data_IF_544830953294
#
_entry.id   IF_544830953294
#
_cell.length_a   1.000
_cell.length_b   1.000
_cell.length_c   1.000
_cell.angle_alpha   90.00
_cell.angle_beta   90.00
_cell.angle_gamma   90.00
#
_symmetry.space_group_name_H-M   'P 1'
#
loop_
_entity.id
_entity.type
_entity.pdbx_description
1 polymer ?
#
# COMPACT_ATOMS: atom_id res chain seq x y z
N UNK A 1 -22.78 0.40 -3.44
CA UNK A 1 -21.88 1.28 -3.00
C UNK A 1 -20.78 1.13 -4.30
N UNK A 2 -20.65 2.15 -5.44
CA UNK A 2 -19.02 2.09 -5.99
C UNK A 2 -17.72 1.90 -4.90
N UNK A 3 -17.13 0.90 -5.07
CA UNK A 3 -15.89 0.33 -4.59
C UNK A 3 -14.60 1.72 -4.64
N UNK A 4 -14.06 2.87 -4.13
CA UNK A 4 -13.38 3.63 -4.15
C UNK A 4 -12.22 2.65 -4.31
N UNK A 5 -11.30 3.17 -5.60
CA UNK A 5 -10.54 2.79 -6.44
C UNK A 5 -8.97 3.66 -5.64
N UNK A 6 -8.16 3.17 -4.76
CA UNK A 6 -6.96 4.15 -5.33
C UNK A 6 -5.60 3.68 -5.87
N UNK A 7 -5.07 4.46 -6.72
CA UNK A 7 -4.03 4.15 -7.59
C UNK A 7 -2.72 3.74 -7.17
N UNK A 8 -2.01 2.74 -6.16
CA UNK A 8 -1.05 2.53 -6.31
C UNK A 8 0.67 2.97 -7.00
N UNK A 9 0.48 3.09 -8.04
CA UNK A 9 1.39 2.89 -9.49
C UNK A 9 1.00 1.82 -10.52
N UNK A 10 1.72 2.23 -11.48
CA UNK A 10 2.31 1.67 -12.52
C UNK A 10 0.86 0.61 -12.95
N UNK A 11 -0.73 1.16 -13.16
CA UNK A 11 -1.69 0.54 -13.18
C UNK A 11 -2.46 -0.63 -12.23
N UNK A 12 -1.90 -0.45 -11.31
CA UNK A 12 -1.88 -1.01 -9.50
C UNK A 12 -3.07 -0.38 -9.13
N UNK A 13 -4.29 -0.79 -8.53
CA UNK A 13 -4.93 0.45 -7.53
C UNK A 13 -5.67 -0.99 -6.57
N UNK A 14 -5.81 0.10 -4.85
CA UNK A 14 -6.44 -0.89 -3.96
C UNK A 14 -7.73 -0.64 -3.41
N UNK A 15 -8.09 -1.04 -2.97
CA UNK A 15 -10.03 -1.00 -2.37
C UNK A 15 -9.56 0.49 -1.27
N UNK A 16 -9.70 1.46 -1.41
CA UNK A 16 -9.09 2.63 -0.58
C UNK A 16 -9.86 2.58 0.96
N UNK A 17 -11.01 2.22 1.25
CA UNK A 17 -11.92 1.90 2.52
C UNK A 17 -11.10 1.14 3.32
N UNK A 18 -10.39 0.10 2.30
CA UNK A 18 -9.95 -1.35 3.47
C UNK A 18 -8.25 -0.81 3.69
N UNK A 19 -8.05 0.39 3.23
CA UNK A 19 -6.47 0.21 3.78
C UNK A 19 -6.46 0.95 5.31
N UNK A 20 -5.13 -0.01 6.17
CA UNK A 20 -5.02 0.75 7.69
C UNK A 20 -4.18 1.54 7.46
N UNK A 21 -3.62 1.29 7.10
CA UNK A 21 -2.11 2.34 7.36
C UNK A 21 -1.41 1.90 5.95
N UNK A 22 -0.42 3.58 5.16
CA UNK A 22 0.34 3.88 4.41
C UNK A 22 1.75 4.13 4.77
N UNK A 23 2.83 3.55 4.95
CA UNK A 23 4.20 3.66 5.41
C UNK A 23 5.39 3.68 4.64
N UNK A 24 6.33 4.13 5.11
CA UNK A 24 7.35 4.22 4.07
C UNK A 24 8.70 2.95 4.61
N UNK A 25 9.09 2.24 3.90
CA UNK A 25 9.69 1.50 4.09
C UNK A 25 10.93 1.16 4.98
N UNK A 26 11.58 2.31 4.97
CA UNK A 26 12.80 2.30 5.47
C UNK A 26 13.37 2.45 6.82
N UNK A 27 12.58 1.91 7.99
CA UNK A 27 12.89 1.37 9.35
C UNK A 27 13.04 -0.64 9.17
N UNK A 28 13.75 -0.94 10.16
CA UNK A 28 13.89 -1.83 10.33
C UNK A 28 12.58 -3.18 11.35
N UNK A 29 12.04 -2.30 11.81
CA UNK A 29 10.69 -2.67 11.82
C UNK A 29 9.53 -3.22 10.34
N UNK A 30 9.65 -1.95 9.28
CA UNK A 30 9.16 -2.80 8.20
C UNK A 30 9.70 -3.74 7.19
N UNK A 31 11.18 -3.44 6.98
CA UNK A 31 11.65 -4.87 6.49
C UNK A 31 11.53 -6.12 7.39
N UNK A 32 11.32 -6.12 8.47
CA UNK A 32 10.28 -7.49 9.08
C UNK A 32 8.92 -7.44 9.20
N UNK A 33 8.36 -6.79 8.59
CA UNK A 33 6.62 -6.71 8.24
C UNK A 33 6.58 -7.42 6.87
N UNK A 34 7.57 -6.93 5.98
CA UNK A 34 7.30 -7.60 5.06
C UNK A 34 7.87 -8.74 4.51
N UNK A 35 9.08 -9.31 5.66
CA UNK A 35 9.79 -10.71 5.26
C UNK A 35 8.84 -11.69 6.25
N UNK A 36 7.82 -11.40 7.08
CA UNK A 36 7.01 -11.88 7.62
C UNK A 36 5.88 -12.37 6.28
N UNK A 37 5.00 -10.75 6.17
CA UNK A 37 4.57 -11.54 5.19
C UNK A 37 4.48 -12.12 3.73
N UNK A 38 5.67 -12.24 3.63
CA UNK A 38 6.40 -12.95 2.32
C UNK A 38 5.81 -14.42 3.26
N UNK A 39 6.37 -14.63 4.09
CA UNK A 39 6.41 -15.79 4.88
C UNK A 39 5.23 -16.80 4.68
N UNK A 40 4.73 -15.71 5.03
CA UNK A 40 2.36 -16.19 5.61
C UNK A 40 1.83 -16.18 4.24
N UNK A 41 2.38 -15.80 2.67
CA UNK A 41 1.98 -15.87 2.16
C UNK A 41 0.69 -14.70 1.93
N UNK A 42 0.74 -13.48 2.55
CA UNK A 42 0.09 -12.30 2.83
C UNK A 42 0.93 -11.67 1.52
N UNK A 43 2.38 -11.08 1.24
CA UNK A 43 2.66 -10.04 0.61
C UNK A 43 2.60 -9.92 -0.77
N UNK A 44 1.70 -8.79 -1.28
CA UNK A 44 1.88 -9.15 -2.72
C UNK A 44 2.51 -7.47 -3.28
N UNK A 45 3.27 -7.88 -4.25
CA UNK A 45 4.37 -7.65 -4.70
C UNK A 45 3.60 -6.49 -5.61
N UNK A 46 3.75 -5.38 -5.72
CA UNK A 46 3.25 -4.17 -7.23
C UNK A 46 4.09 -3.33 -7.54
N UNK A 47 5.31 -3.73 -7.04
CA UNK A 47 6.47 -2.77 -7.65
C UNK A 47 6.89 -2.62 -8.89
N UNK A 48 6.20 -3.59 -9.87
CA UNK A 48 6.69 -3.78 -10.94
C UNK A 48 8.18 -3.95 -11.22
N UNK A 49 9.25 -4.32 -10.35
CA UNK A 49 10.62 -4.45 -10.31
C UNK A 49 11.18 -3.63 -9.87
N UNK A 50 10.68 -2.38 -9.46
CA UNK A 50 11.27 -1.31 -8.88
C UNK A 50 11.58 -1.30 -7.42
N UNK A 51 12.61 -0.23 -6.93
CA UNK A 51 12.73 -0.28 -5.67
C UNK A 51 10.96 -0.15 -5.00
N UNK A 52 10.86 -0.77 -3.48
CA UNK A 52 9.68 -0.36 -2.73
C UNK A 52 10.43 1.42 -1.87
N UNK A 53 9.30 1.78 -2.14
CA UNK A 53 9.01 3.34 -1.40
C UNK A 53 8.02 3.42 -0.91
N UNK A 54 7.27 2.91 -0.82
CA UNK A 54 5.77 2.91 0.49
C UNK A 54 5.62 1.01 0.70
N UNK A 55 4.53 0.83 1.54
CA UNK A 55 4.21 -0.45 2.15
C UNK A 55 2.45 0.06 2.55
N UNK A 56 1.84 -0.61 1.93
CA UNK A 56 0.49 -0.25 2.35
C UNK A 56 -0.27 -1.43 3.15
N UNK A 57 -0.72 -1.19 4.32
CA UNK A 57 -1.53 -2.21 5.03
C UNK A 57 -2.66 -2.25 5.01
N UNK A 58 -3.49 -3.78 4.55
CA UNK A 58 -4.86 -3.56 4.28
C UNK A 58 -5.40 -3.80 6.30
N UNK A 59 -6.56 -4.06 5.80
CA UNK A 59 -7.44 -4.75 6.72
C UNK A 59 -7.68 -6.39 7.10
N UNK A 60 -7.24 -7.10 6.21
CA UNK A 60 -6.94 -8.58 5.76
C UNK A 60 -5.71 -8.73 6.31
N UNK A 61 -4.89 -7.90 6.85
CA UNK A 61 -3.67 -8.03 6.86
C UNK A 61 -2.61 -8.36 5.95
N UNK A 62 -2.80 -7.97 4.86
CA UNK A 62 -2.01 -8.26 3.62
C UNK A 62 -1.15 -7.05 3.18
N UNK A 63 0.10 -7.19 3.06
CA UNK A 63 1.01 -6.40 2.53
C UNK A 63 0.98 -5.58 1.31
N UNK A 64 1.01 -4.69 0.56
CA UNK A 64 0.53 -4.34 -0.52
C UNK A 64 2.12 -3.27 -0.64
N UNK A 65 3.52 -3.65 -1.42
CA UNK A 65 4.13 -3.26 -1.34
C UNK A 65 4.48 -2.37 -3.09
N UNK A 66 4.73 -0.62 -2.82
CA UNK A 66 4.32 -0.02 -4.07
C UNK A 66 6.12 1.07 -3.88
N UNK A 67 6.12 0.87 -5.54
CA UNK A 67 7.16 1.91 -6.22
C UNK A 67 6.77 3.38 -6.08
N UNK A 68 5.90 3.58 -5.35
CA UNK A 68 5.74 5.45 -5.28
C UNK A 68 5.38 5.48 -3.79
N UNK A 69 5.76 7.09 -3.08
CA UNK A 69 6.47 7.59 -2.29
C UNK A 69 5.24 7.21 -1.33
N UNK A 70 5.32 6.64 -0.44
CA UNK A 70 4.53 6.73 0.72
C UNK A 70 2.71 8.01 1.19
N UNK A 71 4.04 9.32 0.80
CA UNK A 71 2.97 10.32 0.96
C UNK A 71 2.61 10.82 -0.29
N UNK A 72 2.79 10.33 -1.38
CA UNK A 72 2.10 10.44 -2.86
C UNK A 72 0.67 9.73 -2.42
N UNK A 73 0.78 8.28 -2.04
CA UNK A 73 -0.41 7.80 -1.83
C UNK A 73 -1.17 8.08 -1.18
N UNK A 74 -0.56 9.20 0.18
CA UNK A 74 -1.40 9.53 1.16
C UNK A 74 -1.97 10.37 0.52
N UNK A 75 -1.50 11.64 0.16
CA UNK A 75 -2.01 12.59 -0.70
C UNK A 75 -3.30 12.24 -1.41
N UNK A 76 -3.52 10.91 -2.18
CA UNK A 76 -4.36 10.73 -3.35
C UNK A 76 -5.08 10.02 -2.75
N UNK A 77 -5.10 9.19 -1.47
CA UNK A 77 -6.29 9.06 -0.55
C UNK A 77 -6.84 9.70 0.63
N UNK A 78 -6.21 11.16 0.42
CA UNK A 78 -7.24 11.54 0.98
C UNK A 78 -8.01 12.84 0.36
N UNK A 79 -7.67 13.08 -0.55
CA UNK A 79 -8.20 13.68 -1.93
C UNK A 79 -9.23 12.47 -2.40
N UNK A 80 -9.51 11.03 -2.25
CA UNK A 80 -10.23 10.66 -2.37
C UNK A 80 -11.21 10.28 -1.33
N UNK A 81 -10.79 10.28 -0.18
CA UNK A 81 -11.72 10.56 1.06
C UNK A 81 -12.50 11.83 1.13
N UNK A 82 -12.74 13.32 0.73
CA UNK A 82 -12.88 14.41 1.38
C UNK A 82 -14.32 13.89 0.45
N UNK A 83 -15.21 14.31 1.09
CA UNK A 83 -16.37 14.12 0.72
C UNK A 83 -16.84 15.54 -0.31
N UNK A 84 -17.56 14.93 -1.46
CA UNK A 84 -18.45 15.98 -1.74
C UNK A 84 -19.18 16.98 -1.53
#
# INVERSE_FOLDING_TARGET
MEQSLLNIGFGSTVVAERIVAIVSPNSAPMKRLKDEARKERRLVNATHGRRTRSIIIMDSNHIILSAIQAETISQRYATLREPS
#
